data_IF_913199632747
#
_entry.id   IF_913199632747
#
_cell.length_a   1.000
_cell.length_b   1.000
_cell.length_c   1.000
_cell.angle_alpha   90.00
_cell.angle_beta   90.00
_cell.angle_gamma   90.00
#
_symmetry.space_group_name_H-M   'P 1'
#
loop_
_entity.id
_entity.type
_entity.pdbx_description
1 polymer ?
#
# COMPACT_ATOMS: atom_id res chain seq x y z
N UNK A 1 -65.56 -6.07 -12.39
CA UNK A 1 -64.71 -5.19 -12.79
C UNK A 1 -64.20 -3.80 -11.93
N UNK A 2 -65.57 -3.08 -11.62
CA UNK A 2 -65.36 -1.86 -11.03
C UNK A 2 -64.94 -1.97 -9.49
N UNK A 3 -65.28 -2.65 -8.80
CA UNK A 3 -64.84 -3.26 -7.58
C UNK A 3 -63.26 -3.45 -7.19
N UNK A 4 -62.81 -4.25 -8.06
CA UNK A 4 -61.27 -4.59 -8.07
C UNK A 4 -60.40 -3.38 -8.23
N UNK A 5 -60.53 -2.49 -9.02
CA UNK A 5 -60.25 -1.11 -9.10
C UNK A 5 -59.85 -0.14 -7.89
N UNK A 6 -61.27 -0.20 -7.05
CA UNK A 6 -60.86 0.24 -5.80
C UNK A 6 -60.24 -0.39 -4.81
N UNK A 7 -60.06 -1.69 -4.82
CA UNK A 7 -59.39 -2.42 -3.93
C UNK A 7 -57.71 -1.72 -4.16
N UNK A 8 -57.67 -2.00 -4.87
CA UNK A 8 -56.06 -1.08 -5.87
C UNK A 8 -55.57 0.37 -5.37
N UNK A 9 -56.82 0.81 -5.34
CA UNK A 9 -56.12 2.30 -5.20
C UNK A 9 -56.21 2.46 -3.70
N UNK A 10 -56.92 1.12 -2.62
CA UNK A 10 -56.70 1.57 -1.62
C UNK A 10 -55.65 0.73 -0.90
N UNK A 11 -55.08 -0.17 -1.42
CA UNK A 11 -53.96 -0.74 -1.50
C UNK A 11 -52.43 0.49 -1.86
N UNK A 12 -52.60 1.19 -2.65
CA UNK A 12 -51.67 1.62 -3.20
C UNK A 12 -51.54 3.38 -2.12
N UNK A 13 -52.67 3.75 -1.44
CA UNK A 13 -52.81 4.75 -0.26
C UNK A 13 -52.10 4.28 1.28
N UNK A 14 -52.12 2.90 1.41
CA UNK A 14 -51.58 2.72 2.42
C UNK A 14 -49.84 2.13 2.82
N UNK A 15 -49.36 2.54 1.50
CA UNK A 15 -47.26 2.49 1.96
C UNK A 15 -46.72 3.95 1.82
N UNK A 16 -47.50 4.80 2.56
CA UNK A 16 -46.74 6.35 2.23
C UNK A 16 -46.37 6.74 3.66
N UNK A 17 -46.43 5.75 4.55
CA UNK A 17 -46.31 6.48 5.40
C UNK A 17 -45.00 5.96 6.72
N UNK A 18 -43.82 4.90 6.23
CA UNK A 18 -42.35 5.01 6.94
C UNK A 18 -41.59 5.72 6.23
N UNK A 19 -41.77 7.35 6.36
CA UNK A 19 -40.53 8.16 6.55
C UNK A 19 -39.65 8.00 7.80
N UNK A 20 -38.72 7.34 8.20
CA UNK A 20 -38.08 7.51 9.55
C UNK A 20 -37.84 8.70 9.89
N UNK A 21 -38.25 9.46 10.55
CA UNK A 21 -38.06 10.42 11.22
C UNK A 21 -36.82 10.86 11.34
N UNK A 22 -35.91 11.44 11.13
CA UNK A 22 -34.72 12.02 11.07
C UNK A 22 -34.57 12.89 12.75
N UNK A 23 -34.29 11.68 13.44
CA UNK A 23 -33.38 12.09 14.75
C UNK A 23 -32.56 12.77 14.80
N UNK A 24 -33.19 14.42 15.72
CA UNK A 24 -32.09 15.06 15.27
C UNK A 24 -31.26 15.12 17.01
N UNK A 25 -30.04 14.30 16.64
CA UNK A 25 -29.27 14.18 17.55
C UNK A 25 -28.51 14.81 17.81
N UNK A 26 -28.73 15.59 19.23
CA UNK A 26 -27.97 16.51 19.67
C UNK A 26 -26.34 15.97 20.26
N UNK A 27 -25.37 16.62 19.35
CA UNK A 27 -24.13 16.14 19.55
C UNK A 27 -23.19 16.79 20.10
N UNK A 28 -22.12 16.60 21.29
CA UNK A 28 -21.45 17.65 22.01
C UNK A 28 -20.17 17.90 20.81
N UNK A 29 -19.66 18.65 21.44
CA UNK A 29 -18.57 18.61 20.25
C UNK A 29 -17.13 17.65 20.78
N UNK A 30 -17.00 17.42 22.01
CA UNK A 30 -16.59 16.28 22.41
C UNK A 30 -16.77 14.92 21.34
N UNK A 31 -18.56 14.48 21.57
CA UNK A 31 -18.82 13.14 20.65
C UNK A 31 -18.30 13.25 18.83
N UNK A 32 -17.77 14.84 19.35
CA UNK A 32 -17.58 14.79 17.27
C UNK A 32 -16.55 14.38 16.96
N UNK A 33 -15.52 15.04 17.98
CA UNK A 33 -14.00 15.15 17.90
C UNK A 33 -13.69 13.48 18.10
N UNK A 34 -14.46 12.51 19.08
CA UNK A 34 -14.07 11.23 19.03
C UNK A 34 -15.24 10.23 17.63
N UNK A 35 -15.82 10.72 17.52
CA UNK A 35 -16.23 10.14 16.03
C UNK A 35 -15.37 10.05 15.06
N UNK A 36 -14.78 11.96 14.38
CA UNK A 36 -13.73 12.09 13.82
C UNK A 36 -12.59 11.07 13.85
N UNK A 37 -12.20 10.93 15.38
CA UNK A 37 -10.66 10.32 15.70
C UNK A 37 -10.90 9.24 14.80
N UNK A 38 -12.52 8.29 15.23
CA UNK A 38 -12.31 6.44 14.74
C UNK A 38 -12.72 6.52 13.38
N UNK A 39 -13.77 7.72 12.86
CA UNK A 39 -13.96 7.51 11.62
C UNK A 39 -13.52 8.31 9.89
N UNK A 40 -12.64 9.37 10.34
CA UNK A 40 -12.11 10.26 9.35
C UNK A 40 -11.31 9.16 8.66
N UNK A 41 -10.92 9.56 7.30
CA UNK A 41 -10.40 8.59 6.25
C UNK A 41 -9.17 9.70 6.33
N UNK A 42 -9.27 10.74 6.86
CA UNK A 42 -7.73 12.09 6.32
C UNK A 42 -7.36 11.14 7.39
N UNK A 43 -7.12 10.91 8.92
CA UNK A 43 -6.42 10.82 10.08
C UNK A 43 -6.39 9.03 10.07
N UNK A 44 -6.91 8.20 9.89
CA UNK A 44 -6.81 6.71 8.77
C UNK A 44 -5.78 6.78 8.13
N UNK A 45 -5.84 7.70 6.71
CA UNK A 45 -4.52 7.97 5.65
C UNK A 45 -3.45 8.36 6.38
N UNK A 46 -3.38 8.81 7.66
CA UNK A 46 -1.92 9.80 7.83
C UNK A 46 -1.35 8.86 8.84
N UNK A 47 -2.24 8.11 9.61
CA UNK A 47 -2.12 7.03 10.58
C UNK A 47 -1.57 5.50 9.65
N UNK A 48 -1.63 5.39 8.24
CA UNK A 48 -0.99 4.42 7.96
C UNK A 48 -0.02 4.62 7.05
N UNK A 49 0.19 5.77 6.56
CA UNK A 49 1.68 6.53 6.72
C UNK A 49 2.70 7.10 7.61
N UNK A 50 2.54 6.85 9.26
CA UNK A 50 3.23 6.74 9.89
C UNK A 50 3.60 5.34 10.01
N UNK A 51 2.80 4.53 10.06
CA UNK A 51 3.43 2.88 9.87
C UNK A 51 3.60 2.81 8.75
N UNK A 52 3.91 3.20 7.80
CA UNK A 52 4.47 3.21 6.18
C UNK A 52 5.92 3.71 6.57
N UNK A 53 6.58 4.77 7.08
CA UNK A 53 7.31 5.44 7.47
C UNK A 53 8.45 4.53 8.80
N UNK A 54 7.77 3.88 9.49
CA UNK A 54 8.49 2.93 10.93
C UNK A 54 8.60 1.85 9.74
N UNK A 55 7.69 1.27 8.77
CA UNK A 55 8.25 0.46 8.41
C UNK A 55 9.62 0.70 7.14
N UNK A 56 9.41 1.89 6.75
CA UNK A 56 10.99 2.20 5.69
C UNK A 56 12.35 2.39 6.59
N UNK A 57 12.13 2.72 8.03
CA UNK A 57 13.21 2.62 8.64
C UNK A 57 13.88 1.16 9.12
N UNK A 58 13.02 0.00 9.07
CA UNK A 58 13.14 -1.53 9.30
C UNK A 58 13.75 -1.38 7.73
N UNK A 59 13.52 -1.24 6.33
CA UNK A 59 14.04 -1.74 5.29
C UNK A 59 15.20 -0.87 5.49
N UNK A 60 15.56 0.16 5.74
CA UNK A 60 16.93 0.99 5.78
C UNK A 60 17.57 -0.05 6.27
N UNK A 61 17.39 -0.34 7.34
CA UNK A 61 18.44 -1.02 8.43
C UNK A 61 18.73 -2.68 8.16
N UNK A 62 18.11 -2.81 6.98
CA UNK A 62 18.10 -4.34 6.21
C UNK A 62 19.45 -4.29 5.59
N UNK A 63 19.62 -2.83 5.61
CA UNK A 63 20.99 -2.40 4.48
C UNK A 63 22.03 -3.07 5.17
N UNK A 64 21.84 -3.36 6.68
CA UNK A 64 23.54 -3.27 7.34
C UNK A 64 23.13 -5.08 7.93
N UNK A 65 22.46 -5.51 7.31
CA UNK A 65 22.53 -7.39 6.50
C UNK A 65 22.92 -7.86 5.66
N UNK A 66 23.28 -8.71 5.91
CA UNK A 66 23.80 -9.56 4.44
C UNK A 66 22.45 -10.32 3.51
N UNK A 67 22.69 -9.82 2.45
CA UNK A 67 22.02 -10.83 1.34
C UNK A 67 22.01 -11.75 0.42
N UNK A 68 20.99 -12.59 0.70
CA UNK A 68 21.38 -14.17 0.54
C UNK A 68 20.20 -14.18 -0.74
N UNK A 69 20.95 -14.88 -1.79
CA UNK A 69 20.41 -14.70 -3.46
C UNK A 69 20.39 -16.00 -3.88
N UNK A 70 18.95 -16.57 -4.14
CA UNK A 70 19.52 -17.87 -4.32
C UNK A 70 19.24 -18.38 -6.01
N UNK A 71 20.10 -18.46 -7.16
CA UNK A 71 19.41 -18.34 -7.86
C UNK A 71 19.29 -19.91 -8.70
N UNK A 72 18.34 -20.50 -9.55
CA UNK A 72 18.64 -21.86 -10.49
C UNK A 72 18.57 -21.39 -12.05
N UNK A 73 18.76 -21.67 -13.17
CA UNK A 73 18.78 -21.23 -14.48
C UNK A 73 18.48 -22.88 -15.10
N UNK A 74 18.03 -22.98 -15.96
CA UNK A 74 17.89 -24.58 -17.15
C UNK A 74 17.66 -23.88 -18.32
N UNK A 75 18.78 -24.23 -19.04
CA UNK A 75 19.04 -23.64 -20.36
C UNK A 75 18.74 -24.76 -21.51
N UNK A 76 17.99 -24.98 -22.77
CA UNK A 76 17.92 -25.85 -23.83
C UNK A 76 18.99 -25.32 -24.67
N UNK A 77 20.29 -25.85 -24.82
CA UNK A 77 21.35 -25.33 -26.28
C UNK A 77 21.27 -26.18 -27.38
N UNK A 78 21.03 -26.02 -28.69
CA UNK A 78 21.33 -26.46 -29.79
C UNK A 78 22.92 -26.61 -30.04
N UNK A 79 22.81 -27.57 -31.13
CA UNK A 79 23.94 -27.91 -31.88
C UNK A 79 24.77 -26.81 -32.01
N UNK A 80 26.21 -26.27 -31.90
CA UNK A 80 27.21 -25.72 -32.52
C UNK A 80 27.37 -25.49 -33.43
N UNK A 81 27.87 -24.82 -34.33
CA UNK A 81 28.48 -24.47 -35.33
C UNK A 81 29.58 -23.68 -35.45
N UNK A 82 30.91 -24.58 -35.70
CA UNK A 82 32.21 -23.90 -35.67
C UNK A 82 32.70 -23.47 -36.93
N UNK A 83 33.14 -22.53 -37.01
CA UNK A 83 33.82 -21.93 -38.76
C UNK A 83 34.89 -21.53 -38.45
N UNK A 84 35.52 -21.65 -39.33
CA UNK A 84 36.62 -20.80 -39.27
C UNK A 84 36.57 -18.84 -38.99
N UNK A 85 37.13 -17.85 -39.56
CA UNK A 85 36.89 -16.86 -39.13
C UNK A 85 36.84 -15.76 -40.22
N UNK A 86 36.91 -16.61 -41.36
CA UNK A 86 36.29 -16.66 -42.88
C UNK A 86 35.05 -17.25 -43.02
N UNK A 87 34.31 -17.62 -42.20
CA UNK A 87 33.26 -18.62 -42.20
C UNK A 87 33.03 -19.66 -43.46
N UNK A 88 34.16 -20.27 -43.46
CA UNK A 88 34.56 -21.24 -44.33
C UNK A 88 35.39 -22.81 -43.41
N UNK A 89 35.54 -23.95 -43.63
CA UNK A 89 34.86 -25.01 -43.18
C UNK A 89 33.93 -25.08 -42.05
N UNK A 90 33.31 -24.61 -41.60
CA UNK A 90 31.96 -24.77 -40.77
C UNK A 90 31.65 -26.36 -40.81
N UNK A 91 31.90 -26.81 -39.13
CA UNK A 91 31.52 -28.11 -38.68
C UNK A 91 30.35 -27.69 -37.69
N UNK A 92 29.40 -29.06 -37.58
CA UNK A 92 28.68 -28.62 -36.31
C UNK A 92 28.76 -29.53 -35.68
N UNK A 93 29.51 -28.98 -34.49
CA UNK A 93 30.08 -29.78 -32.83
C UNK A 93 28.77 -29.85 -32.00
N UNK A 94 28.62 -31.45 -32.10
CA UNK A 94 27.49 -31.65 -31.14
C UNK A 94 28.10 -31.35 -29.84
N UNK A 95 26.87 -30.48 -28.46
CA UNK A 95 26.71 -29.91 -27.76
C UNK A 95 25.91 -30.62 -26.53
N UNK A 96 26.54 -30.97 -25.45
CA UNK A 96 25.00 -30.99 -24.14
C UNK A 96 23.70 -30.09 -24.54
N UNK A 97 22.49 -31.04 -24.66
CA UNK A 97 21.42 -30.17 -25.25
C UNK A 97 20.81 -28.91 -23.61
N UNK A 98 20.64 -30.24 -22.52
CA UNK A 98 20.33 -29.48 -21.42
C UNK A 98 21.53 -29.25 -20.42
N UNK A 99 21.38 -27.66 -20.10
CA UNK A 99 22.61 -27.12 -19.03
C UNK A 99 21.81 -26.67 -17.78
N UNK A 100 22.06 -26.59 -16.39
CA UNK A 100 21.90 -26.72 -15.53
C UNK A 100 22.18 -25.19 -14.82
N UNK A 101 22.26 -24.66 -14.08
CA UNK A 101 23.15 -23.77 -12.94
C UNK A 101 22.37 -23.55 -11.68
N UNK A 102 22.48 -23.90 -10.58
CA UNK A 102 22.11 -23.60 -9.26
C UNK A 102 23.35 -22.79 -8.39
N UNK A 103 23.25 -21.59 -8.52
CA UNK A 103 23.88 -21.08 -7.56
C UNK A 103 23.26 -20.49 -6.13
N UNK A 104 24.14 -20.05 -5.00
CA UNK A 104 23.69 -19.29 -3.90
C UNK A 104 24.86 -18.54 -3.68
N UNK A 105 24.54 -17.25 -3.38
CA UNK A 105 25.42 -16.57 -3.23
C UNK A 105 24.81 -15.40 -1.96
N UNK A 106 26.10 -15.18 -1.00
CA UNK A 106 26.15 -13.71 0.31
C UNK A 106 26.61 -13.01 0.04
N UNK A 107 26.07 -11.91 0.15
CA UNK A 107 26.87 -10.72 0.24
C UNK A 107 26.40 -9.74 0.80
N UNK A 108 27.87 -8.86 1.65
CA UNK A 108 27.06 -7.91 2.80
C UNK A 108 28.57 -6.75 2.62
N UNK A 109 27.60 -5.64 2.61
CA UNK A 109 28.40 -4.63 2.43
C UNK A 109 29.20 -4.01 3.86
N UNK A 110 30.50 -4.04 3.82
CA UNK A 110 30.85 -4.08 5.56
C UNK A 110 31.39 -2.60 5.72
N UNK A 111 31.59 -1.97 4.65
CA UNK A 111 31.74 0.25 4.74
C UNK A 111 31.73 0.30 3.29
N UNK A 112 30.57 1.57 3.90
CA UNK A 112 30.13 2.41 2.83
C UNK A 112 29.89 3.68 2.60
N UNK A 113 30.88 3.97 3.74
CA UNK A 113 32.03 5.65 3.53
C UNK A 113 30.52 6.28 4.91
N UNK A 114 30.02 5.64 5.55
CA UNK A 114 28.52 6.55 6.38
C UNK A 114 27.75 6.39 5.19
N UNK A 115 27.24 6.24 4.30
CA UNK A 115 26.14 6.01 3.79
C UNK A 115 24.61 5.21 4.43
N UNK A 116 24.95 4.09 4.74
CA UNK A 116 24.17 3.12 5.26
C UNK A 116 23.36 4.11 6.89
N UNK A 117 24.58 4.37 7.57
CA UNK A 117 23.91 4.98 8.81
C UNK A 117 22.93 6.17 8.36
N UNK A 118 23.68 7.30 7.44
CA UNK A 118 23.03 8.66 6.75
C UNK A 118 21.63 8.15 6.94
N UNK A 119 21.81 6.97 5.61
CA UNK A 119 20.08 6.38 4.75
C UNK A 119 19.26 6.47 6.01
N UNK A 120 19.55 5.50 7.32
CA UNK A 120 18.81 4.88 8.46
C UNK A 120 18.24 6.44 9.66
N UNK A 121 19.85 7.68 9.48
CA UNK A 121 19.15 8.32 9.83
C UNK A 121 18.36 9.41 9.41
N UNK A 122 18.28 9.23 8.06
CA UNK A 122 17.09 10.07 7.05
C UNK A 122 15.55 9.14 7.34
N UNK A 123 15.38 7.99 7.09
CA UNK A 123 14.45 7.18 7.28
C UNK A 123 13.93 8.09 8.77
N UNK A 124 14.48 7.65 9.89
CA UNK A 124 13.94 7.72 11.54
C UNK A 124 13.49 9.59 11.40
N UNK A 125 14.20 10.45 10.38
CA UNK A 125 13.83 12.08 10.57
C UNK A 125 12.47 11.85 9.88
N UNK A 126 12.06 11.08 8.40
CA UNK A 126 11.34 10.80 7.60
C UNK A 126 9.38 10.33 8.76
N UNK A 127 10.31 9.14 9.24
CA UNK A 127 8.81 8.58 10.31
C UNK A 127 8.43 9.61 11.60
N UNK A 128 9.90 10.95 11.87
CA UNK A 128 8.91 11.70 12.64
C UNK A 128 8.28 12.96 12.11
N UNK A 129 8.70 13.08 10.63
CA UNK A 129 8.02 13.95 9.91
C UNK A 129 6.42 13.20 9.98
N UNK A 130 6.59 12.15 9.28
CA UNK A 130 4.81 11.10 9.06
C UNK A 130 3.96 11.81 10.31
N UNK A 131 4.56 11.36 12.05
CA UNK A 131 4.04 11.06 13.00
C UNK A 131 3.39 12.74 13.35
N UNK A 132 4.70 13.56 12.96
CA UNK A 132 3.87 15.01 13.38
C UNK A 132 2.90 15.85 12.03
N UNK A 133 3.03 15.24 11.09
CA UNK A 133 1.42 15.32 9.75
C UNK A 133 0.66 14.65 10.31
N UNK A 134 0.77 13.48 10.97
CA UNK A 134 -0.45 13.11 11.34
C UNK A 134 -1.39 13.77 12.43
N UNK A 135 -0.47 14.29 13.69
CA UNK A 135 -0.89 15.30 14.65
C UNK A 135 -1.62 16.37 13.68
N UNK A 136 -0.65 16.98 12.64
CA UNK A 136 -1.04 18.38 12.24
C UNK A 136 -2.93 18.09 11.46
N UNK A 137 -2.88 16.82 11.16
CA UNK A 137 -4.26 17.07 10.04
C UNK A 137 -4.92 16.59 11.07
N UNK A 138 -5.11 16.07 11.95
CA UNK A 138 -6.13 15.58 13.32
C UNK A 138 -6.49 17.34 14.00
N UNK A 139 -5.09 18.15 14.20
CA UNK A 139 -5.73 19.70 14.57
C UNK A 139 -6.28 19.45 13.28
N UNK A 140 -6.48 19.91 12.02
CA UNK A 140 -6.68 20.37 11.39
C UNK A 140 -8.41 20.01 11.00
N UNK A 141 -8.83 18.87 11.48
CA UNK A 141 -9.74 18.10 10.86
C UNK A 141 -11.05 18.60 12.57
N UNK A 142 -9.93 19.03 13.22
CA UNK A 142 -10.74 19.34 14.73
C UNK A 142 -11.44 21.00 14.57
N UNK A 143 -10.34 21.71 14.24
CA UNK A 143 -10.19 23.05 13.39
C UNK A 143 -11.91 23.42 12.40
N UNK A 144 -11.76 22.40 11.52
CA UNK A 144 -12.84 22.32 10.41
C UNK A 144 -13.94 22.09 11.22
N UNK A 145 -14.46 20.58 12.12
CA UNK A 145 -15.67 20.88 13.17
C UNK A 145 -15.70 21.49 13.67
N UNK A 146 -14.88 22.60 14.62
CA UNK A 146 -15.68 23.64 15.04
C UNK A 146 -16.22 24.41 14.66
N UNK A 147 -15.63 25.12 13.51
CA UNK A 147 -16.08 26.11 12.47
C UNK A 147 -17.01 25.83 12.22
N UNK A 148 -17.83 24.07 11.64
CA UNK A 148 -18.82 24.13 11.08
C UNK A 148 -19.84 23.83 12.31
N UNK A 149 -19.52 23.17 13.43
CA UNK A 149 -20.20 23.43 14.99
C UNK A 149 -20.95 25.49 15.15
N UNK A 150 -20.52 26.23 15.22
CA UNK A 150 -20.45 27.48 15.42
C UNK A 150 -21.21 27.70 14.66
N UNK A 151 -21.14 27.59 13.02
CA UNK A 151 -21.93 27.70 11.80
C UNK A 151 -23.35 27.31 11.29
N UNK A 152 -23.91 26.57 12.78
CA UNK A 152 -25.02 26.06 12.98
C UNK A 152 -25.94 26.20 14.09
#
# INVERSE_FOLDING_TARGET
MRKLKVLFVFIGALSISLAPAQTFQKMTIEEMFELADANSRGIRMFRLAEEEAGQAVKVARNAQLPSIDVSVSASYLGDAWLADRDFTNGENAAMPHFGNNFAIEASQVIYAGGAITSRIAIAKLQQQLAELDKEKNRQDIRFLLVGNYLEM
#
